data_IF_138730633222
#
_entry.id   IF_138730633222
#
_cell.length_a   1.000
_cell.length_b   1.000
_cell.length_c   1.000
_cell.angle_alpha   90.00
_cell.angle_beta   90.00
_cell.angle_gamma   90.00
#
_symmetry.space_group_name_H-M   'P 1'
#
loop_
_entity.id
_entity.type
_entity.pdbx_description
1 polymer ?
#
# COMPACT_ATOMS: atom_id res chain seq x y z
N UNK A 1 2.16 14.28 7.96
CA UNK A 1 2.06 15.08 6.63
C UNK A 1 3.11 14.25 5.56
N UNK A 2 4.74 13.89 5.90
CA UNK A 2 4.91 12.96 5.28
C UNK A 2 4.68 11.51 4.71
N UNK A 3 4.47 10.93 5.56
CA UNK A 3 3.48 9.70 5.49
C UNK A 3 2.43 9.92 3.87
N UNK A 4 1.84 11.08 3.90
CA UNK A 4 0.66 11.46 2.86
C UNK A 4 1.23 11.32 1.61
N UNK A 5 2.24 11.80 1.44
CA UNK A 5 2.90 12.02 -0.46
C UNK A 5 3.64 10.67 -0.50
N UNK A 6 3.89 9.15 0.81
CA UNK A 6 4.58 8.38 0.76
C UNK A 6 5.90 8.92 0.60
N UNK A 7 6.43 9.60 0.88
CA UNK A 7 8.07 10.20 0.96
C UNK A 7 8.89 9.28 2.04
N UNK A 8 9.93 8.53 1.71
CA UNK A 8 10.83 7.66 2.27
C UNK A 8 11.46 8.63 3.67
N UNK A 9 11.66 9.04 5.14
CA UNK A 9 11.83 9.43 5.92
C UNK A 9 12.28 8.58 7.03
N UNK A 10 13.61 9.23 7.66
CA UNK A 10 13.90 8.73 8.42
C UNK A 10 13.98 10.00 9.76
N UNK A 11 13.82 9.79 10.94
CA UNK A 11 13.84 11.37 11.96
C UNK A 11 15.59 11.55 12.21
N UNK A 12 15.78 12.78 12.40
CA UNK A 12 17.26 12.48 12.46
C UNK A 12 17.46 13.02 13.82
N UNK A 13 18.38 13.28 14.69
CA UNK A 13 18.53 13.25 16.01
C UNK A 13 19.71 14.05 15.90
N UNK A 14 21.01 14.08 15.07
CA UNK A 14 21.87 15.09 14.85
C UNK A 14 22.08 15.87 13.65
N UNK A 15 21.93 16.83 13.19
CA UNK A 15 22.26 17.53 11.79
C UNK A 15 23.53 17.56 10.86
N UNK A 16 24.42 17.05 11.69
CA UNK A 16 26.05 16.69 11.74
C UNK A 16 25.76 15.57 11.01
N UNK A 17 24.66 14.14 11.03
CA UNK A 17 24.60 13.26 10.37
C UNK A 17 24.42 13.29 8.78
N UNK A 18 23.95 14.58 8.56
CA UNK A 18 23.30 14.52 6.99
C UNK A 18 24.63 15.43 6.05
N UNK A 19 24.93 15.00 4.92
CA UNK A 19 26.02 14.91 4.31
C UNK A 19 25.50 15.84 3.15
N UNK A 20 26.30 16.60 1.70
CA UNK A 20 26.24 17.52 0.95
C UNK A 20 24.99 17.02 0.11
N UNK A 21 24.59 15.57 -0.02
CA UNK A 21 24.11 15.23 -1.02
C UNK A 21 22.48 14.36 -0.22
N UNK A 22 22.38 14.99 0.75
CA UNK A 22 21.03 14.72 1.59
C UNK A 22 20.08 15.81 1.34
N UNK A 23 18.72 15.20 1.54
CA UNK A 23 17.78 16.43 1.67
C UNK A 23 16.98 16.65 3.52
N UNK A 24 17.31 17.57 3.81
CA UNK A 24 17.22 17.58 5.13
C UNK A 24 15.43 18.77 5.34
N UNK A 25 14.35 17.67 5.97
CA UNK A 25 13.17 18.72 5.82
C UNK A 25 12.77 18.79 7.15
N UNK A 26 12.57 20.36 7.11
CA UNK A 26 12.77 20.97 8.90
C UNK A 26 11.18 21.23 8.79
N UNK A 27 10.39 21.53 10.10
CA UNK A 27 9.26 21.47 10.32
C UNK A 27 9.52 22.08 11.84
N UNK A 28 8.12 22.53 12.39
CA UNK A 28 8.78 24.12 13.67
C UNK A 28 8.79 22.49 14.68
N UNK A 29 9.51 23.24 15.65
CA UNK A 29 9.82 22.81 16.90
C UNK A 29 11.42 21.66 16.68
N UNK A 30 12.21 22.32 15.71
CA UNK A 30 13.76 21.69 15.78
C UNK A 30 14.75 22.59 16.12
N UNK A 31 15.59 21.56 17.07
CA UNK A 31 16.79 22.15 17.95
C UNK A 31 18.26 22.10 17.54
N UNK A 32 18.19 22.90 16.72
CA UNK A 32 19.58 22.93 15.99
C UNK A 32 20.17 24.34 15.36
N UNK A 33 21.32 24.41 15.59
CA UNK A 33 21.92 25.69 14.95
C UNK A 33 21.64 25.89 13.74
N UNK A 34 22.35 26.91 13.18
CA UNK A 34 22.44 27.04 12.01
C UNK A 34 22.65 26.99 10.87
N UNK A 35 22.08 26.50 9.56
CA UNK A 35 22.59 25.45 8.32
C UNK A 35 23.02 26.10 7.57
N UNK A 36 23.46 27.22 7.73
CA UNK A 36 24.36 28.10 6.46
C UNK A 36 25.73 27.29 5.83
N UNK A 37 26.46 26.80 6.78
CA UNK A 37 27.80 26.03 6.29
C UNK A 37 27.16 24.43 6.10
N UNK A 38 26.39 23.80 6.13
CA UNK A 38 26.02 22.92 5.66
C UNK A 38 25.51 22.91 4.60
N UNK A 39 24.21 23.84 4.21
CA UNK A 39 23.81 24.50 2.44
C UNK A 39 24.64 24.76 2.22
N UNK A 40 25.78 25.64 2.34
CA UNK A 40 26.91 25.79 1.36
C UNK A 40 27.96 24.53 1.07
N UNK A 41 27.78 23.32 1.92
CA UNK A 41 28.49 22.36 1.54
C UNK A 41 27.55 21.78 0.77
N UNK A 42 26.08 21.70 0.30
CA UNK A 42 25.53 20.81 -0.31
C UNK A 42 24.24 19.93 -0.09
N UNK A 43 24.24 20.83 1.54
CA UNK A 43 23.00 20.03 2.25
C UNK A 43 21.55 20.42 1.34
N UNK A 44 20.64 19.57 1.07
CA UNK A 44 19.69 20.20 0.31
C UNK A 44 18.44 20.72 1.43
N UNK A 45 17.46 21.68 1.46
CA UNK A 45 16.88 21.91 2.48
C UNK A 45 15.21 22.27 2.36
N UNK A 46 14.20 21.55 3.19
CA UNK A 46 13.12 22.24 2.90
C UNK A 46 12.25 22.36 4.00
N UNK A 47 12.16 23.55 4.09
CA UNK A 47 11.55 24.09 5.42
C UNK A 47 10.07 24.61 5.07
N UNK A 48 9.38 23.62 6.09
CA UNK A 48 7.92 23.77 6.00
C UNK A 48 7.24 23.93 7.29
N UNK A 49 6.56 25.39 7.03
CA UNK A 49 5.86 26.14 8.12
C UNK A 49 6.35 26.94 9.25
N UNK A 50 8.21 27.00 9.13
CA UNK A 50 8.80 27.41 10.16
C UNK A 50 8.61 28.92 11.21
N UNK A 51 8.51 28.99 12.16
CA UNK A 51 8.39 30.49 12.61
C UNK A 51 9.44 31.56 12.34
N UNK A 52 9.15 32.87 12.77
CA UNK A 52 10.13 33.74 12.32
C UNK A 52 11.53 33.44 13.19
N UNK A 53 11.65 33.06 14.43
CA UNK A 53 12.66 32.55 14.94
C UNK A 53 13.57 31.75 14.99
N UNK A 54 12.93 30.38 14.24
CA UNK A 54 13.26 29.49 13.70
C UNK A 54 14.05 29.88 12.39
N UNK A 55 13.30 30.37 11.18
CA UNK A 55 13.60 30.97 10.39
C UNK A 55 15.42 31.64 10.43
N UNK A 56 15.29 32.89 11.37
CA UNK A 56 16.32 33.57 11.50
C UNK A 56 17.24 32.73 12.49
N UNK A 57 16.96 31.26 13.29
CA UNK A 57 18.31 30.71 13.71
C UNK A 57 18.62 29.56 12.82
N UNK A 58 17.87 29.41 11.89
CA UNK A 58 18.34 28.27 10.78
C UNK A 58 19.20 29.19 9.81
N UNK A 59 19.02 30.51 9.09
CA UNK A 59 19.27 31.13 8.29
C UNK A 59 19.51 32.62 8.76
N UNK A 60 20.25 32.83 9.24
CA UNK A 60 20.49 34.17 10.17
C UNK A 60 20.67 35.49 9.06
N UNK A 61 19.67 36.25 8.80
CA UNK A 61 19.92 37.45 8.16
C UNK A 61 19.29 37.55 6.65
N UNK A 62 18.91 36.17 5.93
CA UNK A 62 18.73 35.77 4.28
C UNK A 62 17.49 35.95 4.20
N UNK A 63 16.09 36.25 5.01
CA UNK A 63 15.61 35.58 4.73
C UNK A 63 14.26 36.58 4.96
N UNK A 64 14.23 37.65 5.66
CA UNK A 64 13.39 39.08 5.95
C UNK A 64 12.12 38.23 5.56
N UNK A 65 11.53 37.43 6.91
CA UNK A 65 10.54 37.36 7.66
C UNK A 65 10.02 37.82 8.47
N UNK A 66 8.39 37.88 8.42
CA UNK A 66 7.38 38.90 9.18
C UNK A 66 6.39 37.75 9.71
N UNK A 67 5.72 38.13 10.53
CA UNK A 67 4.24 37.67 10.84
C UNK A 67 3.41 38.73 10.28
N UNK A 68 2.69 37.89 9.70
CA UNK A 68 0.86 38.57 8.52
C UNK A 68 0.26 37.74 9.35
N UNK A 69 -1.28 39.02 9.56
CA UNK A 69 -2.66 38.46 9.76
C UNK A 69 -3.24 38.42 9.15
N UNK A 70 -3.83 37.67 8.85
CA UNK A 70 -5.38 37.22 8.35
C UNK A 70 -4.86 37.30 6.32
N UNK A 71 -4.07 36.96 5.98
CA UNK A 71 -3.35 36.70 4.73
C UNK A 71 -4.28 36.04 3.62
N UNK A 72 -4.10 36.30 2.58
CA UNK A 72 -4.91 35.43 1.48
C UNK A 72 -2.96 34.56 0.35
N UNK A 73 -3.69 34.41 -0.67
CA UNK A 73 -2.41 33.88 -1.28
C UNK A 73 -2.23 34.66 -2.25
N UNK A 74 -0.94 35.19 -2.85
CA UNK A 74 -0.59 35.78 -3.41
C UNK A 74 0.01 35.20 -4.32
N UNK A 75 0.42 35.64 -6.16
CA UNK A 75 0.72 35.12 -7.48
C UNK A 75 2.01 34.86 -7.15
N UNK A 76 3.03 34.03 -6.88
CA UNK A 76 4.28 33.62 -7.31
C UNK A 76 4.79 34.02 -9.04
N UNK A 77 5.76 34.77 -8.99
CA UNK A 77 6.06 35.12 -10.40
C UNK A 77 7.19 34.62 -10.39
N UNK A 78 7.58 34.12 -11.64
CA UNK A 78 8.98 33.43 -11.81
C UNK A 78 9.30 31.80 -11.52
N UNK A 79 8.34 30.90 -11.39
CA UNK A 79 8.25 29.69 -10.78
C UNK A 79 8.40 28.90 -12.21
N UNK A 80 8.29 29.62 -13.51
CA UNK A 80 9.19 28.50 -14.63
C UNK A 80 10.37 29.04 -14.82
N UNK A 81 11.35 29.82 -14.06
CA UNK A 81 12.65 30.09 -14.42
C UNK A 81 13.34 29.65 -13.39
N UNK A 82 12.92 29.12 -12.29
CA UNK A 82 14.17 28.37 -11.27
C UNK A 82 13.62 27.02 -11.75
N UNK A 83 14.47 25.88 -12.01
CA UNK A 83 14.31 24.52 -12.22
C UNK A 83 14.02 23.87 -10.90
N UNK A 84 14.50 24.76 -9.66
CA UNK A 84 13.70 23.97 -8.54
C UNK A 84 12.50 24.14 -8.48
N UNK A 85 11.57 24.70 -9.30
CA UNK A 85 10.23 25.02 -9.14
C UNK A 85 9.56 23.97 -10.19
N UNK A 86 10.06 23.25 -10.62
CA UNK A 86 9.58 22.84 -12.25
C UNK A 86 8.30 22.00 -11.53
N UNK A 87 6.93 22.01 -12.28
CA UNK A 87 6.10 21.51 -12.14
C UNK A 87 5.59 22.34 -10.95
N UNK A 88 5.32 23.57 -10.87
CA UNK A 88 4.90 24.36 -9.58
C UNK A 88 4.02 25.12 -9.77
N UNK A 89 2.91 25.45 -9.36
CA UNK A 89 2.02 26.54 -10.33
C UNK A 89 1.39 27.56 -8.98
N UNK A 90 0.82 28.96 -9.70
CA UNK A 90 0.03 28.97 -8.33
C UNK A 90 -1.20 28.60 -7.90
N UNK A 91 -1.82 27.99 -8.82
CA UNK A 91 -2.82 26.50 -8.27
C UNK A 91 -2.26 26.15 -7.00
N UNK A 92 -1.10 25.93 -6.84
CA UNK A 92 -0.20 24.92 -5.82
C UNK A 92 -0.44 25.58 -4.35
N UNK A 93 -0.01 27.04 -4.76
CA UNK A 93 0.00 28.64 -3.77
C UNK A 93 -1.05 28.98 -3.14
N UNK A 94 -2.48 28.50 -3.58
CA UNK A 94 -3.49 29.18 -3.14
C UNK A 94 -4.20 28.77 -2.36
N UNK A 95 -4.73 29.32 -1.57
CA UNK A 95 -5.72 28.90 -0.18
C UNK A 95 -6.28 30.28 -0.77
N UNK A 96 -8.05 29.97 0.08
CA UNK A 96 -8.87 30.79 -0.26
C UNK A 96 -9.66 31.66 1.22
N UNK A 97 -9.34 30.90 2.63
CA UNK A 97 -9.22 31.61 3.47
C UNK A 97 -8.52 32.24 4.06
N UNK A 98 -8.19 33.43 4.81
CA UNK A 98 -7.57 33.89 5.44
C UNK A 98 -6.43 33.09 6.28
N UNK A 99 -5.12 33.34 6.69
CA UNK A 99 -4.33 32.43 7.70
C UNK A 99 -3.26 33.61 8.07
N UNK A 100 -3.37 33.29 9.56
CA UNK A 100 -1.74 34.50 9.91
C UNK A 100 -0.65 33.20 10.42
N UNK A 101 0.30 33.68 9.74
CA UNK A 101 1.28 32.61 9.93
C UNK A 101 3.17 33.68 9.62
N UNK A 102 3.73 32.85 9.68
CA UNK A 102 4.92 33.48 8.92
C UNK A 102 5.35 33.54 7.61
N UNK A 103 6.02 34.88 6.64
CA UNK A 103 6.12 35.25 5.56
C UNK A 103 6.76 36.21 5.39
N UNK A 104 7.17 35.77 4.04
CA UNK A 104 8.37 36.51 3.41
C UNK A 104 8.04 37.87 2.65
N UNK A 105 9.01 39.10 3.48
CA UNK A 105 7.81 40.51 3.40
C UNK A 105 8.50 41.01 2.25
N UNK A 106 9.65 40.75 1.37
CA UNK A 106 9.84 40.92 -0.34
C UNK A 106 10.01 40.27 -0.96
N UNK A 107 8.97 39.15 -0.87
CA UNK A 107 8.98 38.52 -1.95
C UNK A 107 7.22 38.44 -2.92
N UNK A 108 7.30 38.56 -4.33
CA UNK A 108 5.61 38.24 -5.06
C UNK A 108 5.30 37.04 -4.60
N UNK A 109 6.15 36.26 -3.50
CA UNK A 109 5.34 34.78 -3.00
C UNK A 109 5.46 34.52 -1.67
N UNK A 110 5.06 35.45 -0.84
CA UNK A 110 4.83 35.60 0.35
C UNK A 110 5.26 33.87 1.38
N UNK A 111 4.57 32.98 0.87
CA UNK A 111 4.35 31.84 0.83
C UNK A 111 5.25 30.56 0.65
N UNK A 112 6.15 31.15 -0.13
CA UNK A 112 7.22 30.46 -0.91
C UNK A 112 8.82 31.43 -1.24
N UNK A 113 9.74 30.72 -1.03
CA UNK A 113 10.79 31.17 -0.95
C UNK A 113 12.05 30.48 -1.23
N UNK A 114 12.65 30.36 -2.44
CA UNK A 114 14.03 29.58 -2.89
C UNK A 114 15.19 30.48 -2.47
N UNK A 115 16.17 29.99 -2.07
CA UNK A 115 17.60 30.57 -2.01
C UNK A 115 18.65 29.83 -2.41
N UNK A 116 19.74 29.89 -2.53
CA UNK A 116 20.98 29.36 -3.03
C UNK A 116 22.19 29.76 -2.50
N UNK A 117 22.95 28.77 -1.89
CA UNK A 117 24.32 29.13 -0.84
C UNK A 117 25.48 27.85 -1.43
N UNK A 118 26.48 28.33 -2.35
CA UNK A 118 27.28 27.09 -2.62
C UNK A 118 26.52 26.11 -3.11
N UNK A 119 26.62 24.57 -3.10
CA UNK A 119 25.86 23.60 -3.88
C UNK A 119 24.86 23.71 -3.49
N UNK A 120 24.34 23.85 -1.86
CA UNK A 120 22.89 23.38 -1.47
C UNK A 120 21.97 24.48 -1.82
N UNK A 121 20.90 24.25 -1.79
CA UNK A 121 19.85 24.86 -1.89
C UNK A 121 18.21 24.87 -0.83
N UNK A 122 17.75 25.71 -0.75
CA UNK A 122 16.71 25.83 0.45
C UNK A 122 15.37 26.68 -0.44
N UNK A 123 14.28 25.70 0.00
CA UNK A 123 13.13 26.14 -0.16
C UNK A 123 12.19 25.75 0.89
N UNK A 124 11.63 27.72 1.08
CA UNK A 124 10.46 27.69 2.31
C UNK A 124 9.44 27.47 1.67
N UNK A 125 8.16 26.93 2.57
CA UNK A 125 6.79 26.74 2.11
C UNK A 125 6.59 27.30 3.17
N UNK A 126 5.52 28.16 3.66
CA UNK A 126 4.77 28.81 4.66
C UNK A 126 3.58 28.61 4.83
N UNK A 127 3.16 28.75 3.65
CA UNK A 127 1.38 28.22 3.40
C UNK A 127 1.61 26.83 3.49
N UNK A 128 1.55 26.04 4.67
CA UNK A 128 1.55 24.18 4.40
C UNK A 128 -0.15 23.89 5.22
N UNK A 129 -0.10 22.35 5.14
CA UNK A 129 -1.32 21.41 5.10
C UNK A 129 -1.84 21.77 6.65
N UNK A 130 -1.05 22.16 7.91
CA UNK A 130 -1.42 22.04 9.00
C UNK A 130 -2.01 23.40 9.38
N UNK A 131 -2.10 24.31 8.27
CA UNK A 131 -2.58 25.49 9.22
C UNK A 131 -4.62 25.44 7.83
N UNK A 132 -4.22 24.61 7.19
CA UNK A 132 -5.73 24.45 6.67
C UNK A 132 -6.81 23.07 7.28
N UNK A 133 -8.14 23.65 8.07
CA UNK A 133 -8.81 22.81 8.21
C UNK A 133 -9.46 21.47 7.12
N UNK A 134 -9.22 20.51 7.39
CA UNK A 134 -9.68 19.23 6.11
C UNK A 134 -11.10 19.38 6.37
N UNK A 135 -11.92 19.38 7.26
CA UNK A 135 -13.41 19.66 6.97
C UNK A 135 -13.69 20.47 6.68
N UNK A 136 -13.24 21.74 6.74
CA UNK A 136 -14.13 22.54 5.16
C UNK A 136 -13.50 22.14 3.92
N UNK A 137 -14.95 21.87 2.85
CA UNK A 137 -14.85 21.41 1.77
C UNK A 137 -13.39 22.87 0.84
N UNK A 138 -13.73 24.14 1.38
CA UNK A 138 -13.04 25.00 0.70
C UNK A 138 -11.93 24.72 0.68
N UNK A 139 -10.97 24.19 1.67
CA UNK A 139 -10.11 24.17 2.09
C UNK A 139 -9.38 22.62 2.11
N UNK A 140 -10.12 21.84 1.53
CA UNK A 140 -9.44 20.16 1.18
C UNK A 140 -8.85 20.39 -0.33
N UNK A 141 -9.13 21.27 -1.06
CA UNK A 141 -8.61 21.57 -2.27
C UNK A 141 -7.19 21.96 -2.01
N UNK A 142 -7.43 22.83 -0.96
CA UNK A 142 -5.98 23.55 -0.79
C UNK A 142 -4.97 22.38 -0.33
N UNK A 143 -5.31 21.90 0.68
CA UNK A 143 -4.78 20.75 1.62
C UNK A 143 -4.65 19.45 0.55
N UNK A 144 -4.97 19.12 -0.60
CA UNK A 144 -4.65 18.68 -1.47
C UNK A 144 -3.09 19.17 -2.78
N UNK A 145 -3.36 20.48 -2.78
CA UNK A 145 -2.49 21.18 -3.96
C UNK A 145 -1.56 21.31 -3.32
N UNK A 146 -1.33 21.54 -1.60
CA UNK A 146 -0.51 21.79 -0.60
C UNK A 146 0.63 20.76 -0.37
N UNK A 147 -0.51 19.11 -0.41
CA UNK A 147 0.48 18.09 -0.35
C UNK A 147 1.46 17.72 -1.59
N UNK A 148 0.83 17.76 -2.77
CA UNK A 148 1.29 17.67 -4.03
C UNK A 148 2.34 19.18 -4.32
N UNK A 149 2.20 20.26 -3.69
CA UNK A 149 3.52 21.02 -3.88
C UNK A 149 4.56 20.38 -2.83
N UNK A 150 4.40 20.01 -1.85
CA UNK A 150 5.66 19.56 -0.93
C UNK A 150 5.96 18.55 -1.50
N UNK A 151 5.35 17.41 -2.14
CA UNK A 151 5.98 16.08 -3.09
C UNK A 151 6.72 16.73 -3.66
N UNK A 152 6.46 17.55 -4.91
CA UNK A 152 7.29 17.76 -5.91
C UNK A 152 8.56 18.58 -5.23
N UNK A 153 8.04 19.76 -4.69
CA UNK A 153 9.46 20.35 -4.14
C UNK A 153 10.54 18.92 -3.53
N UNK A 154 10.02 18.31 -2.69
CA UNK A 154 11.10 17.19 -2.06
C UNK A 154 12.15 16.74 -2.79
N UNK A 155 11.17 16.18 -4.04
CA UNK A 155 11.46 15.23 -5.47
C UNK A 155 12.75 16.04 -6.04
N UNK A 156 12.19 17.64 -6.46
CA UNK A 156 13.05 18.59 -7.39
C UNK A 156 14.54 18.95 -6.24
N UNK A 157 14.68 18.74 -4.67
CA UNK A 157 15.53 18.81 -4.02
C UNK A 157 15.99 17.12 -3.43
N UNK A 158 15.85 16.09 -4.29
CA UNK A 158 15.99 14.91 -4.71
C UNK A 158 16.02 13.67 -3.64
N UNK A 159 14.78 14.14 -2.89
CA UNK A 159 13.89 13.34 -2.52
C UNK A 159 13.32 11.90 -3.47
N UNK A 160 13.84 10.81 -2.68
CA UNK A 160 13.20 9.29 -3.20
C UNK A 160 11.67 9.40 -2.89
N UNK A 161 10.80 8.53 -4.04
CA UNK A 161 9.61 7.99 -3.92
C UNK A 161 9.33 6.79 -3.93
N UNK A 162 8.93 5.97 -3.44
CA UNK A 162 8.58 4.58 -3.55
C UNK A 162 7.04 4.34 -3.23
N UNK A 163 6.29 4.64 -4.29
CA UNK A 163 4.45 4.42 -4.47
C UNK A 163 3.92 2.97 -4.29
N UNK A 164 5.17 2.00 -4.39
CA UNK A 164 4.66 0.76 -4.45
C UNK A 164 3.87 0.07 -5.45
N UNK A 165 3.20 1.30 -6.03
CA UNK A 165 2.60 0.91 -6.98
C UNK A 165 2.96 0.06 -8.45
N UNK A 166 4.36 -0.08 -8.74
CA UNK A 166 4.60 -0.61 -9.96
C UNK A 166 4.97 -2.37 -9.16
N UNK A 167 5.78 -2.41 -8.02
CA UNK A 167 5.62 -3.19 -6.87
C UNK A 167 4.76 -4.45 -6.86
N UNK A 168 3.45 -3.49 -7.08
CA UNK A 168 2.30 -4.39 -6.25
C UNK A 168 1.37 -4.31 -7.78
N UNK A 169 1.73 -3.94 -8.78
CA UNK A 169 0.65 -4.12 -10.10
C UNK A 169 1.93 -5.30 -10.70
N UNK A 170 2.85 -6.05 -10.37
CA UNK A 170 3.83 -6.57 -11.07
C UNK A 170 3.82 -8.10 -10.04
N UNK A 171 3.82 -7.54 -9.01
CA UNK A 171 4.10 -8.56 -7.89
C UNK A 171 2.75 -8.65 -6.75
N UNK A 172 1.34 -8.82 -7.36
CA UNK A 172 0.63 -8.69 -6.35
C UNK A 172 0.65 -9.81 -4.56
N UNK A 173 0.75 -9.21 -3.56
CA UNK A 173 1.20 -10.10 -2.27
C UNK A 173 0.26 -11.64 -2.28
N UNK A 174 0.60 -12.33 -2.63
CA UNK A 174 0.24 -14.10 -2.26
C UNK A 174 0.59 -14.69 -0.95
N UNK A 175 -0.35 -15.37 -0.38
CA UNK A 175 -0.12 -16.07 0.58
C UNK A 175 -0.33 -17.59 0.04
N UNK A 176 1.03 -18.53 0.00
CA UNK A 176 0.96 -19.53 0.01
C UNK A 176 0.77 -20.38 0.73
N UNK A 177 0.20 -21.37 0.68
CA UNK A 177 -0.31 -22.49 2.13
C UNK A 177 1.05 -23.85 1.78
N UNK A 178 0.85 -24.18 3.47
CA UNK A 178 1.97 -25.20 3.41
C UNK A 178 1.17 -26.42 4.66
N UNK A 179 2.27 -27.03 5.01
CA UNK A 179 1.43 -28.16 5.69
C UNK A 179 0.46 -28.86 5.89
N UNK A 180 0.41 -29.43 4.20
CA UNK A 180 -0.98 -30.15 4.14
C UNK A 180 -1.14 -31.45 4.69
N UNK A 181 -2.56 -32.02 4.58
CA UNK A 181 -2.20 -33.39 5.25
C UNK A 181 -3.38 -34.06 4.75
N UNK A 182 -3.19 -35.12 4.14
CA UNK A 182 -4.08 -36.18 3.10
C UNK A 182 -4.33 -37.16 3.51
N UNK A 183 -5.31 -37.93 3.13
CA UNK A 183 -6.18 -39.34 3.13
C UNK A 183 -6.48 -39.71 2.38
N UNK A 184 -6.82 -41.12 1.79
CA UNK A 184 -7.12 -41.59 0.82
C UNK A 184 -8.29 -42.20 1.87
N UNK A 185 -10.01 -42.34 1.14
CA UNK A 185 -11.11 -42.16 1.34
C UNK A 185 -11.63 -43.59 0.12
N UNK A 186 -11.32 -44.64 0.29
CA UNK A 186 -11.84 -45.82 -1.08
C UNK A 186 -13.34 -46.45 -0.35
N UNK A 187 -13.65 -45.97 0.81
CA UNK A 187 -15.41 -45.63 1.02
C UNK A 187 -15.62 -44.92 0.46
N UNK A 188 -15.65 -43.44 0.31
CA UNK A 188 -16.27 -42.51 0.28
C UNK A 188 -17.36 -41.60 1.21
N UNK A 189 -16.73 -41.91 2.86
CA UNK A 189 -16.70 -41.77 3.63
C UNK A 189 -16.82 -40.63 4.61
N UNK A 190 -16.00 -39.66 3.65
CA UNK A 190 -15.61 -38.16 3.93
C UNK A 190 -16.27 -37.71 4.42
N UNK A 191 -17.24 -37.16 3.22
CA UNK A 191 -18.85 -36.41 3.15
C UNK A 191 -19.32 -36.66 4.52
N UNK A 192 -19.72 -37.91 4.58
CA UNK A 192 -20.43 -38.05 5.97
C UNK A 192 -19.72 -37.64 7.29
N UNK A 193 -18.70 -37.66 7.19
CA UNK A 193 -18.03 -37.79 8.15
C UNK A 193 -17.83 -36.24 8.55
N UNK A 194 -17.94 -35.64 8.15
CA UNK A 194 -17.82 -33.62 7.62
C UNK A 194 -16.05 -33.70 7.67
N UNK A 195 -15.53 -33.99 6.97
CA UNK A 195 -14.01 -34.00 6.79
C UNK A 195 -13.97 -32.82 6.34
N UNK A 196 -14.74 -31.43 5.80
CA UNK A 196 -14.61 -30.12 5.36
C UNK A 196 -14.82 -29.75 6.48
N UNK A 197 -15.56 -29.95 7.53
CA UNK A 197 -15.43 -28.99 8.66
C UNK A 197 -14.41 -27.78 9.24
N UNK A 198 -14.91 -26.92 9.65
CA UNK A 198 -13.43 -26.11 10.53
C UNK A 198 -13.53 -26.95 11.75
N UNK A 199 -14.52 -27.57 12.53
CA UNK A 199 -14.02 -28.28 14.07
C UNK A 199 -13.59 -29.59 13.54
N UNK A 200 -13.37 -30.24 12.36
CA UNK A 200 -13.23 -31.67 12.16
C UNK A 200 -11.15 -31.55 12.47
N UNK A 201 -10.76 -32.33 13.26
CA UNK A 201 -9.76 -32.57 13.77
C UNK A 201 -8.55 -33.89 13.36
N UNK A 202 -7.85 -34.04 12.39
CA UNK A 202 -7.12 -34.92 11.51
C UNK A 202 -6.72 -35.54 12.18
N UNK A 203 -6.97 -37.26 12.49
CA UNK A 203 -6.23 -38.35 13.17
C UNK A 203 -4.59 -38.50 12.89
N UNK A 204 -4.59 -39.69 13.46
CA UNK A 204 -3.16 -40.03 12.98
C UNK A 204 -3.04 -40.98 11.38
N UNK A 205 -4.10 -41.31 11.11
CA UNK A 205 -4.41 -41.56 9.62
C UNK A 205 -4.32 -40.57 8.48
N UNK A 206 -4.02 -39.31 9.21
CA UNK A 206 -3.96 -38.31 8.02
C UNK A 206 -2.68 -37.54 7.98
N UNK A 207 -2.09 -38.37 6.67
CA UNK A 207 -0.09 -37.97 6.72
C UNK A 207 0.30 -36.60 5.84
N UNK A 208 1.37 -36.30 6.22
CA UNK A 208 1.92 -35.04 5.58
C UNK A 208 1.64 -35.27 4.21
N UNK A 209 1.17 -34.50 3.15
CA UNK A 209 1.47 -34.38 1.91
C UNK A 209 1.86 -33.34 1.16
N UNK A 210 2.58 -33.50 0.03
CA UNK A 210 3.52 -32.80 -0.73
C UNK A 210 2.71 -32.15 -1.52
N UNK A 211 2.34 -30.55 -1.71
CA UNK A 211 1.51 -30.07 -2.57
C UNK A 211 2.43 -28.96 -3.30
N UNK A 212 2.49 -28.83 -4.13
CA UNK A 212 2.05 -29.50 -5.60
C UNK A 212 2.46 -30.98 -5.55
N UNK A 213 2.04 -31.97 -6.15
CA UNK A 213 2.31 -33.23 -6.65
C UNK A 213 1.23 -33.83 -6.72
N UNK A 214 1.20 -35.30 -7.44
CA UNK A 214 0.91 -36.74 -7.31
C UNK A 214 0.14 -37.14 -5.41
N UNK A 215 -0.45 -37.83 -5.20
CA UNK A 215 -1.18 -38.40 -3.97
C UNK A 215 -0.89 -39.57 -4.26
N UNK A 216 -0.55 -40.61 -5.34
CA UNK A 216 -0.78 -41.94 -5.90
C UNK A 216 0.48 -42.56 -5.79
N UNK A 217 1.59 -42.19 -4.70
CA UNK A 217 3.13 -42.28 -4.99
C UNK A 217 3.56 -43.75 -3.85
N UNK A 218 4.26 -44.77 -4.24
CA UNK A 218 4.81 -45.13 -3.53
C UNK A 218 5.26 -44.77 -1.51
N UNK A 219 5.60 -43.28 -1.90
CA UNK A 219 6.19 -42.72 -0.97
C UNK A 219 4.98 -42.21 0.40
N UNK A 220 3.94 -42.56 -0.21
CA UNK A 220 2.57 -41.67 0.35
C UNK A 220 2.02 -43.38 0.34
N UNK A 221 2.27 -44.82 0.22
CA UNK A 221 1.80 -45.57 0.55
C UNK A 221 0.39 -45.76 -0.48
N UNK A 222 0.12 -44.97 -1.27
CA UNK A 222 -1.06 -45.31 -2.21
C UNK A 222 -0.67 -46.07 -4.03
N UNK A 223 0.49 -45.59 -4.42
CA UNK A 223 0.87 -46.29 -5.51
C UNK A 223 -0.33 -46.84 -6.46
N UNK A 224 -0.52 -46.55 -7.17
CA UNK A 224 -1.78 -47.10 -8.05
C UNK A 224 -3.03 -46.46 -8.02
N UNK A 225 -3.17 -46.18 -6.79
CA UNK A 225 -4.77 -45.52 -5.74
C UNK A 225 -5.36 -44.48 -6.75
N UNK A 226 -6.59 -45.20 -7.19
CA UNK A 226 -7.70 -44.45 -7.82
C UNK A 226 -8.87 -44.10 -6.72
N UNK A 227 -9.37 -43.11 -6.58
CA UNK A 227 -10.50 -42.56 -5.57
C UNK A 227 -10.61 -41.29 -5.13
N UNK A 228 -11.31 -41.45 -4.35
CA UNK A 228 -11.19 -40.18 -3.28
C UNK A 228 -10.35 -39.59 -2.14
N UNK A 229 -9.60 -38.86 -2.30
CA UNK A 229 -8.59 -38.53 -1.53
C UNK A 229 -8.87 -36.82 -1.02
N UNK A 230 -8.32 -37.18 0.46
CA UNK A 230 -9.22 -35.53 1.22
C UNK A 230 -7.87 -35.15 1.57
N UNK A 231 -7.36 -33.53 1.26
CA UNK A 231 -6.45 -32.36 1.50
C UNK A 231 -6.70 -31.81 2.39
N UNK A 232 -6.16 -31.25 3.46
CA UNK A 232 -6.55 -29.95 4.57
C UNK A 232 -5.39 -29.67 4.84
N UNK A 233 -5.22 -28.19 5.13
CA UNK A 233 -4.10 -27.81 5.56
C UNK A 233 -4.79 -26.33 6.33
N UNK A 234 -4.23 -25.83 7.21
CA UNK A 234 -4.70 -24.71 8.40
C UNK A 234 -3.70 -23.45 7.92
N UNK A 235 -3.91 -22.44 7.99
CA UNK A 235 -2.97 -20.97 8.05
C UNK A 235 -3.83 -19.72 8.28
N UNK A 236 -3.03 -18.65 8.82
CA UNK A 236 -3.00 -17.33 9.70
C UNK A 236 -2.78 -16.44 8.00
N UNK A 237 -3.87 -15.54 8.35
CA UNK A 237 -3.55 -14.28 7.31
C UNK A 237 -3.07 -13.36 8.03
N UNK A 238 -1.95 -12.58 7.80
CA UNK A 238 -1.00 -11.57 8.91
C UNK A 238 -2.14 -10.28 8.77
N UNK A 239 -2.73 -10.11 7.12
CA UNK A 239 -3.83 -9.13 7.24
C UNK A 239 -4.71 -9.13 6.37
N UNK A 240 -6.07 -9.36 6.86
CA UNK A 240 -7.23 -9.11 6.30
C UNK A 240 -7.04 -8.32 5.06
N UNK A 241 -7.32 -8.69 4.07
CA UNK A 241 -7.50 -7.66 2.95
C UNK A 241 -8.62 -6.94 2.59
N UNK A 242 -8.75 -5.64 2.51
CA UNK A 242 -9.02 -4.29 2.83
C UNK A 242 -10.29 -4.48 2.01
N UNK A 243 -9.99 -4.84 0.51
CA UNK A 243 -10.86 -5.41 -0.17
C UNK A 243 -11.88 -6.23 0.00
N UNK A 244 -13.21 -5.93 -0.50
CA UNK A 244 -14.27 -6.40 -0.23
C UNK A 244 -14.43 -8.10 -0.50
N UNK A 245 -13.61 -8.33 -1.73
CA UNK A 245 -13.10 -9.65 -1.94
C UNK A 245 -11.68 -9.75 -2.55
N UNK A 246 -11.59 -11.41 -2.60
CA UNK A 246 -10.13 -11.74 -2.66
C UNK A 246 -10.00 -13.15 -3.36
N UNK A 247 -9.47 -13.23 -4.27
CA UNK A 247 -9.29 -14.43 -5.13
C UNK A 247 -8.27 -15.66 -4.10
N UNK A 248 -9.05 -16.76 -4.18
CA UNK A 248 -8.21 -17.88 -3.70
C UNK A 248 -8.13 -18.94 -4.93
N UNK A 249 -6.57 -19.18 -5.18
CA UNK A 249 -6.11 -19.85 -6.24
C UNK A 249 -5.87 -21.33 -5.65
N UNK A 250 -6.22 -22.36 -6.44
CA UNK A 250 -5.99 -23.99 -6.06
C UNK A 250 -5.51 -24.69 -7.05
N UNK A 251 -5.80 -24.00 -8.11
CA UNK A 251 -4.96 -24.72 -9.55
C UNK A 251 -5.12 -26.08 -10.15
N UNK A 252 -4.37 -26.61 -10.56
CA UNK A 252 -4.93 -27.74 -11.38
C UNK A 252 -4.88 -28.74 -10.08
N UNK A 253 -6.61 -29.05 -10.22
CA UNK A 253 -6.41 -30.59 -9.54
C UNK A 253 -6.95 -31.91 -10.63
N UNK A 254 -6.11 -32.94 -10.30
CA UNK A 254 -6.07 -34.32 -11.11
C UNK A 254 -7.00 -35.32 -10.47
N UNK A 255 -8.04 -35.86 -11.07
CA UNK A 255 -9.14 -35.71 -12.15
C UNK A 255 -10.50 -34.51 -11.84
N UNK A 256 -11.03 -34.86 -10.71
CA UNK A 256 -12.56 -33.87 -10.14
C UNK A 256 -12.09 -33.26 -8.71
N UNK A 257 -12.62 -32.23 -8.43
CA UNK A 257 -12.54 -31.83 -6.78
C UNK A 257 -14.13 -30.99 -6.45
N UNK A 258 -13.75 -30.84 -5.04
CA UNK A 258 -14.49 -30.18 -4.51
C UNK A 258 -13.91 -29.31 -3.64
N UNK A 259 -14.34 -28.04 -3.45
CA UNK A 259 -13.33 -27.35 -2.75
C UNK A 259 -14.03 -26.33 -1.39
N UNK A 260 -13.54 -26.31 0.13
CA UNK A 260 -13.91 -26.10 0.95
C UNK A 260 -13.27 -24.70 1.63
N UNK A 261 -13.84 -23.73 2.26
CA UNK A 261 -13.08 -22.50 2.91
C UNK A 261 -13.60 -22.50 4.36
N UNK A 262 -12.97 -22.56 5.54
CA UNK A 262 -13.82 -22.63 6.86
C UNK A 262 -15.37 -23.04 6.63
N UNK A 263 -15.11 -24.32 6.16
CA UNK A 263 -16.42 -24.97 6.05
C UNK A 263 -17.26 -24.54 5.07
N UNK A 264 -17.36 -23.44 4.38
CA UNK A 264 -18.03 -23.19 3.48
C UNK A 264 -17.56 -23.74 2.33
N UNK A 265 -18.79 -24.06 0.95
CA UNK A 265 -18.20 -24.90 -0.36
C UNK A 265 -17.83 -23.59 -1.02
N UNK A 266 -16.96 -23.89 -1.74
CA UNK A 266 -16.47 -22.65 -2.80
C UNK A 266 -16.67 -23.32 -4.72
N UNK A 267 -16.94 -24.58 -4.73
CA UNK A 267 -17.15 -24.91 -6.04
C UNK A 267 -16.55 -26.29 -5.75
N UNK A 268 -17.27 -27.22 -7.10
CA UNK A 268 -17.06 -28.19 -8.17
C UNK A 268 -16.23 -27.81 -9.26
N UNK A 269 -15.33 -29.17 -9.61
CA UNK A 269 -15.26 -29.31 -10.98
C UNK A 269 -15.19 -30.77 -11.47
N UNK A 270 -16.30 -31.04 -12.13
CA UNK A 270 -16.17 -32.42 -12.63
C UNK A 270 -16.48 -32.75 -14.17
N UNK A 271 -16.71 -33.89 -14.28
CA UNK A 271 -17.32 -33.93 -15.86
C UNK A 271 -18.67 -32.78 -16.47
N UNK A 272 -19.23 -33.07 -15.22
CA UNK A 272 -20.46 -32.36 -15.48
C UNK A 272 -20.55 -30.73 -15.72
N UNK A 273 -19.27 -30.18 -14.69
CA UNK A 273 -19.40 -28.53 -15.02
C UNK A 273 -17.95 -28.31 -15.86
N UNK A 274 -17.19 -29.19 -16.21
CA UNK A 274 -15.87 -28.90 -17.32
C UNK A 274 -15.55 -30.28 -18.13
N UNK A 275 -16.73 -30.35 -18.62
CA UNK A 275 -16.60 -31.47 -19.57
C UNK A 275 -15.47 -32.07 -20.23
N UNK A 276 -14.92 -31.28 -20.87
CA UNK A 276 -13.65 -31.41 -21.68
C UNK A 276 -12.23 -30.97 -20.94
N UNK A 277 -11.90 -30.45 -20.26
CA UNK A 277 -10.71 -30.48 -19.77
C UNK A 277 -10.57 -30.22 -17.69
N UNK A 278 -11.65 -31.12 -17.59
CA UNK A 278 -11.86 -31.20 -15.71
C UNK A 278 -10.62 -31.10 -14.99
N UNK A 279 -9.60 -32.39 -15.59
CA UNK A 279 -8.01 -32.74 -14.96
C UNK A 279 -7.00 -31.31 -15.20
N UNK A 280 -7.07 -30.46 -16.59
CA UNK A 280 -6.26 -29.53 -16.26
C UNK A 280 -6.74 -28.41 -16.19
N UNK A 281 -8.11 -27.91 -15.89
CA UNK A 281 -9.15 -26.92 -15.48
C UNK A 281 -8.32 -26.24 -14.83
N UNK A 282 -7.52 -25.52 -13.98
CA UNK A 282 -7.03 -24.25 -12.79
C UNK A 282 -8.20 -23.77 -12.04
N UNK A 283 -8.00 -24.24 -10.77
CA UNK A 283 -9.62 -24.02 -10.16
C UNK A 283 -9.19 -22.45 -9.64
N UNK A 284 -10.00 -21.02 -9.57
CA UNK A 284 -10.00 -20.13 -8.62
C UNK A 284 -11.59 -19.89 -8.08
N UNK A 285 -11.30 -18.77 -6.74
CA UNK A 285 -12.69 -19.06 -6.18
C UNK A 285 -12.70 -17.20 -5.36
N UNK A 286 -13.02 -16.75 -6.15
CA UNK A 286 -13.77 -15.21 -5.46
C UNK A 286 -14.23 -15.56 -4.40
N UNK A 287 -13.92 -14.84 -3.31
CA UNK A 287 -14.38 -15.14 -2.13
C UNK A 287 -14.37 -13.65 -0.97
N UNK A 288 -15.54 -13.65 -0.32
CA UNK A 288 -15.89 -11.98 0.43
C UNK A 288 -14.59 -12.14 1.61
N UNK A 289 -14.24 -11.20 1.52
CA UNK A 289 -12.19 -11.14 2.63
C UNK A 289 -13.50 -11.40 4.01
N UNK A 290 -14.41 -11.15 4.24
CA UNK A 290 -15.33 -11.40 5.41
C UNK A 290 -15.19 -12.84 5.95
N UNK A 291 -15.04 -13.79 4.92
CA UNK A 291 -14.73 -15.32 4.96
C UNK A 291 -13.64 -15.80 5.87
N UNK A 292 -12.05 -14.53 5.59
CA UNK A 292 -11.20 -15.01 6.16
C UNK A 292 -10.98 -14.72 7.49
N UNK A 293 -10.69 -15.55 8.51
CA UNK A 293 -10.06 -15.07 9.91
C UNK A 293 -8.61 -14.75 10.04
N UNK A 294 -8.13 -13.88 11.18
CA UNK A 294 -6.68 -14.05 11.45
C UNK A 294 -5.91 -15.03 11.84
N UNK A 295 -6.41 -16.46 12.13
CA UNK A 295 -6.22 -17.19 12.30
C UNK A 295 -6.94 -18.20 12.45
N UNK A 296 -6.19 -19.61 11.90
CA UNK A 296 -6.80 -20.64 11.90
C UNK A 296 -8.27 -21.02 11.07
N UNK A 297 -7.62 -20.45 9.84
CA UNK A 297 -8.40 -20.88 8.63
C UNK A 297 -7.88 -21.98 8.13
N UNK A 298 -8.94 -23.15 7.59
CA UNK A 298 -8.98 -24.21 7.23
C UNK A 298 -9.74 -24.22 5.27
N UNK A 299 -8.42 -24.45 4.90
CA UNK A 299 -8.84 -25.15 3.54
C UNK A 299 -8.65 -26.62 3.43
N UNK A 300 -9.36 -27.11 2.50
CA UNK A 300 -9.95 -28.68 2.71
C UNK A 300 -10.60 -28.20 0.90
N UNK A 301 -9.77 -29.65 0.06
CA UNK A 301 -9.80 -30.24 -1.01
C UNK A 301 -10.26 -31.85 -1.54
N UNK A 302 -11.59 -32.17 -1.63
CA UNK A 302 -11.86 -33.31 -1.90
C UNK A 302 -11.40 -33.50 -3.72
N UNK A 303 -10.40 -34.31 -3.84
CA UNK A 303 -9.83 -35.08 -5.18
C UNK A 303 -10.38 -36.44 -5.85
N UNK A 304 -11.15 -36.22 -6.22
CA UNK A 304 -11.65 -37.51 -6.78
C UNK A 304 -10.56 -38.17 -8.35
N UNK A 305 -9.95 -38.75 -8.02
CA UNK A 305 -9.01 -39.37 -8.81
C UNK A 305 -9.90 -40.72 -9.88
N UNK A 306 -9.68 -40.30 -10.94
CA UNK A 306 -11.16 -41.19 -11.93
C UNK A 306 -10.06 -42.46 -12.71
N UNK A 307 -8.24 -42.29 -12.51
CA UNK A 307 -7.50 -43.42 -13.29
C UNK A 307 -6.41 -42.48 -13.03
N UNK A 308 -5.23 -43.22 -13.13
CA UNK A 308 -3.80 -42.45 -13.47
C UNK A 308 -3.23 -41.97 -12.24
N UNK A 309 -3.34 -40.90 -12.66
CA UNK A 309 -2.19 -40.11 -11.31
C UNK A 309 -3.37 -38.58 -10.87
N UNK A 310 -3.99 -39.13 -9.75
CA UNK A 310 -4.73 -38.13 -8.94
C UNK A 310 -3.78 -37.40 -8.44
N UNK A 311 -3.77 -35.49 -8.07
CA UNK A 311 -2.84 -34.52 -7.44
C UNK A 311 -3.65 -33.43 -7.48
N UNK A 312 -2.92 -32.47 -6.16
CA UNK A 312 -2.84 -31.01 -6.95
C UNK A 312 -1.68 -30.73 -7.05
N UNK A 313 -1.89 -30.03 -8.57
CA UNK A 313 -0.27 -30.14 -9.93
C UNK A 313 0.25 -28.54 -10.05
N UNK A 314 0.06 -27.50 -9.45
CA UNK A 314 0.10 -26.45 -8.80
C UNK A 314 -0.14 -25.65 -7.57
N UNK A 315 1.04 -24.49 -7.25
CA UNK A 315 0.66 -24.45 -5.54
C UNK A 315 -0.10 -23.49 -5.39
N UNK A 316 -1.22 -24.12 -4.41
CA UNK A 316 -2.09 -23.67 -4.34
C UNK A 316 -2.13 -22.03 -3.34
N UNK A 317 -2.64 -20.78 -3.70
CA UNK A 317 -2.38 -19.26 -2.68
C UNK A 317 -3.74 -18.86 -2.95
N UNK A 318 -3.41 -17.44 -1.96
CA UNK A 318 -4.49 -16.53 -1.84
C UNK A 318 -3.97 -15.27 -1.55
N UNK A 319 -5.09 -14.41 -2.80
CA UNK A 319 -4.59 -12.79 -3.12
C UNK A 319 -4.72 -12.50 -1.64
N UNK A 320 -3.21 -11.15 -1.36
CA UNK A 320 -3.54 -10.70 -0.58
C UNK A 320 -3.97 -9.05 -1.05
N UNK A 321 -5.24 -8.62 -1.26
CA UNK A 321 -5.42 -7.76 -2.07
C UNK A 321 -5.79 -6.81 -0.72
N UNK A 322 -4.28 -5.39 -0.44
CA UNK A 322 -5.38 -4.47 -0.09
C UNK A 322 -5.54 -3.64 -0.54
N UNK A 323 -6.79 -2.89 -0.52
CA UNK A 323 -7.32 -1.78 -0.99
C UNK A 323 -6.56 -0.31 -0.59
N UNK A 324 -5.66 -0.48 0.05
CA UNK A 324 -4.57 0.86 0.49
C UNK A 324 -3.90 1.66 -0.35
N UNK A 325 -3.93 1.13 -1.47
CA UNK A 325 -3.32 1.63 -2.52
C UNK A 325 -4.13 3.03 -3.08
N UNK A 326 -4.05 3.86 -2.01
CA UNK A 326 -4.67 5.40 -2.26
C UNK A 326 -3.91 5.80 -2.84
N UNK A 327 -3.92 6.65 -4.35
CA UNK A 327 -2.88 7.20 -5.10
C UNK A 327 -3.29 8.68 -4.30
N UNK A 328 -4.18 9.08 -4.00
CA UNK A 328 -4.52 10.55 -3.68
C UNK A 328 -3.93 10.71 -2.47
N UNK A 329 -3.86 11.78 -1.65
CA UNK A 329 -3.08 12.40 -0.30
C UNK A 329 -4.18 12.39 0.45
N UNK A 330 -5.58 12.08 -0.22
CA UNK A 330 -6.55 11.92 0.77
C UNK A 330 -7.70 10.99 0.64
N UNK A 331 -8.69 10.46 1.24
CA UNK A 331 -10.21 10.21 0.74
C UNK A 331 -11.03 10.82 0.11
N UNK A 332 -10.95 10.59 -0.95
CA UNK A 332 -12.18 11.77 -1.76
C UNK A 332 -13.86 11.36 -0.73
N UNK A 333 -14.13 12.45 -0.97
CA UNK A 333 -16.08 12.63 -0.18
C UNK A 333 -16.63 12.75 -1.46
N UNK A 334 -17.67 12.70 -1.11
CA UNK A 334 -18.80 12.54 -3.06
C UNK A 334 -18.91 14.52 -3.08
N UNK A 335 -18.66 15.10 -1.86
CA UNK A 335 -18.94 16.62 -2.09
C UNK A 335 -17.57 16.85 -3.05
N UNK A 336 -16.31 16.49 -3.30
CA UNK A 336 -15.07 16.62 -3.81
C UNK A 336 -15.11 16.37 -5.17
N UNK A 337 -16.39 15.77 -6.12
CA UNK A 337 -16.65 15.50 -7.17
C UNK A 337 -17.12 17.05 -7.54
N UNK A 338 -16.05 17.48 -8.57
CA UNK A 338 -16.58 19.04 -9.38
C UNK A 338 -17.94 18.67 -10.23
N UNK A 339 -18.04 17.80 -10.50
CA UNK A 339 -19.22 17.14 -11.19
C UNK A 339 -20.63 16.83 -10.94
N UNK A 340 -20.84 16.45 -9.62
CA UNK A 340 -21.79 16.24 -8.68
C UNK A 340 -22.88 16.97 -8.93
N UNK A 341 -22.56 18.03 -9.08
CA UNK A 341 -24.41 19.24 -9.49
C UNK A 341 -24.13 19.22 -10.62
N UNK A 342 -23.39 18.94 -11.72
CA UNK A 342 -23.68 18.58 -12.97
C UNK A 342 -24.46 17.21 -13.76
N UNK A 343 -25.69 17.19 -13.01
CA UNK A 343 -26.27 16.48 -14.10
C UNK A 343 -27.28 17.60 -15.01
N UNK A 344 -27.34 17.09 -15.77
CA UNK A 344 -27.73 18.23 -16.53
C UNK A 344 -29.25 17.21 -17.19
#
# INVERSE_FOLDING_TARGET
MLKTPKIKYRKLQDPTECTGNDLLILAPGFQFDSLQSAVKNGLHVLALGLDKEEIDTAFPGKTKAGIWQNTYSYPAEGLGKNPLLIGISNADLFWRKPISATFFNESNAPALKYMESGAGKVVFVQAVPWLFDADEFQLRTTLRRNYGLISRLAHNLGAESRSGLLERLSHPPKLFFAGWRGKADPDRQGMQRNFFSPSFRPGADWKPIQVPGAFDTASNGLAGYDGDFWYRTTFNVPKIPSAKETTLFIGRVDDFSKVWLNGKFLGEVTDKTNPDDYWLFSRSYKIPSSLLRKQNNTLVVLCTDLRGSGGIFQTPWLQLKDSDLNLYSDTPRPDDDPYRYYHW
#
